data_IF_058686549128
#
_entry.id   IF_058686549128
#
_cell.length_a   1.000
_cell.length_b   1.000
_cell.length_c   1.000
_cell.angle_alpha   90.00
_cell.angle_beta   90.00
_cell.angle_gamma   90.00
#
_symmetry.space_group_name_H-M   'P 1'
#
loop_
_entity.id
_entity.type
_entity.pdbx_description
1 polymer ?
#
# COMPACT_ATOMS: atom_id res chain seq x y z
N UNK A 1 20.40 -8.14 -5.43
CA UNK A 1 19.12 -7.17 -5.42
C UNK A 1 19.59 -5.97 -3.98
N UNK A 2 20.08 -5.09 -4.41
CA UNK A 2 20.93 -4.52 -3.51
C UNK A 2 19.78 -3.80 -2.70
N UNK A 3 19.79 -4.39 -1.25
CA UNK A 3 19.47 -3.56 -0.07
C UNK A 3 19.89 -2.32 0.29
N UNK A 4 19.37 -1.03 0.30
CA UNK A 4 20.02 -0.12 0.74
C UNK A 4 20.89 0.35 2.09
N UNK A 5 22.40 1.04 1.96
CA UNK A 5 23.13 0.49 2.47
C UNK A 5 23.50 1.71 3.28
N UNK A 6 22.52 2.66 3.21
CA UNK A 6 22.22 3.83 3.85
C UNK A 6 21.14 3.68 4.85
N UNK A 7 21.43 3.89 6.40
CA UNK A 7 20.69 3.80 7.62
C UNK A 7 19.54 4.67 7.95
N UNK A 8 18.47 5.49 6.79
CA UNK A 8 17.92 5.82 6.13
C UNK A 8 16.73 5.51 5.70
N UNK A 9 15.43 6.10 5.91
CA UNK A 9 14.17 5.78 5.05
C UNK A 9 13.96 6.52 4.12
N UNK A 10 14.59 6.24 2.69
CA UNK A 10 14.69 7.28 1.76
C UNK A 10 12.78 6.76 1.01
N UNK A 11 12.75 8.21 0.48
CA UNK A 11 11.59 8.34 -0.31
C UNK A 11 11.26 7.44 -0.98
N UNK A 12 10.64 6.24 -1.42
CA UNK A 12 10.42 5.06 -2.01
C UNK A 12 8.61 5.45 -2.52
N UNK A 13 8.60 4.79 -3.98
CA UNK A 13 7.65 4.31 -4.57
C UNK A 13 7.28 2.98 -4.66
N UNK A 14 6.28 2.92 -4.03
CA UNK A 14 5.79 1.08 -4.48
C UNK A 14 4.54 1.21 -5.34
N UNK A 15 4.52 0.11 -6.03
CA UNK A 15 3.88 -0.23 -7.56
C UNK A 15 2.81 -1.40 -7.50
N UNK A 16 1.89 -1.52 -6.59
CA UNK A 16 0.93 -2.21 -6.72
C UNK A 16 0.45 -3.25 -7.94
N UNK A 17 0.82 -3.97 -8.84
CA UNK A 17 -0.06 -4.77 -9.82
C UNK A 17 -1.01 -5.61 -10.07
N UNK A 18 -2.38 -5.40 -9.87
CA UNK A 18 -3.36 -5.82 -10.07
C UNK A 18 -4.10 -5.16 -8.24
N UNK A 19 -3.68 -3.92 -8.42
CA UNK A 19 -4.05 -3.15 -7.04
C UNK A 19 -5.49 -2.96 -6.68
N UNK A 20 -6.57 -3.47 -7.90
CA UNK A 20 -7.86 -4.07 -7.91
C UNK A 20 -8.37 -5.24 -7.36
N UNK A 21 -7.33 -6.10 -7.09
CA UNK A 21 -7.32 -7.77 -6.56
C UNK A 21 -7.83 -8.03 -5.13
N UNK A 22 -8.02 -9.11 -5.35
CA UNK A 22 -8.59 -9.72 -3.94
C UNK A 22 -7.57 -9.80 -2.58
N UNK A 23 -5.94 -9.85 -3.35
CA UNK A 23 -4.88 -10.29 -2.04
C UNK A 23 -4.64 -9.18 -1.96
N UNK A 24 -4.88 -7.99 -2.45
CA UNK A 24 -4.16 -6.29 -2.28
C UNK A 24 -5.29 -5.98 -1.05
N UNK A 25 -6.73 -6.09 -1.17
CA UNK A 25 -7.65 -5.77 -0.06
C UNK A 25 -7.56 -6.58 1.18
N UNK A 26 -7.31 -7.89 0.85
CA UNK A 26 -7.67 -8.83 2.30
C UNK A 26 -6.28 -8.98 3.30
N UNK A 27 -5.20 -8.63 2.33
CA UNK A 27 -3.94 -8.89 3.04
C UNK A 27 -2.78 -7.77 2.59
N UNK A 28 -2.50 -7.55 1.55
CA UNK A 28 -1.73 -5.96 1.24
C UNK A 28 -2.13 -5.03 1.99
N UNK A 29 -2.96 -4.65 1.71
CA UNK A 29 -3.13 -2.74 2.24
C UNK A 29 -3.59 -2.80 3.73
N UNK A 30 -4.07 -4.19 4.34
CA UNK A 30 -4.05 -4.39 6.13
C UNK A 30 -2.78 -4.60 6.59
N UNK A 31 -1.96 -5.09 5.92
CA UNK A 31 -0.45 -5.42 6.18
C UNK A 31 0.76 -4.09 6.50
N UNK A 32 -0.27 -3.49 5.34
CA UNK A 32 1.00 -1.89 4.91
C UNK A 32 0.23 -1.06 5.79
N UNK A 33 -1.00 -1.11 6.42
CA UNK A 33 -1.36 -0.11 8.08
C UNK A 33 -0.99 -0.81 8.93
N UNK A 34 -0.42 -1.81 9.04
CA UNK A 34 -0.07 -2.48 10.40
C UNK A 34 1.55 -2.61 10.37
N UNK A 35 2.30 -2.35 9.44
CA UNK A 35 3.88 -1.86 9.32
C UNK A 35 3.72 -0.32 9.56
N UNK A 36 2.79 0.82 8.95
CA UNK A 36 2.55 2.05 9.51
C UNK A 36 2.25 2.29 10.76
N UNK A 37 1.30 1.91 11.40
CA UNK A 37 1.05 1.40 12.73
C UNK A 37 2.05 1.93 13.54
N UNK A 38 3.29 0.65 13.39
CA UNK A 38 4.39 0.24 14.24
C UNK A 38 6.10 1.32 13.43
N UNK A 39 5.28 2.16 12.56
CA UNK A 39 6.12 3.45 12.20
C UNK A 39 7.59 2.57 11.47
N UNK A 40 6.97 1.20 10.81
CA UNK A 40 7.66 0.42 9.88
C UNK A 40 8.03 0.81 8.41
N UNK A 41 7.65 1.91 7.92
CA UNK A 41 7.21 2.42 6.69
C UNK A 41 8.03 3.67 6.29
N UNK A 42 9.18 3.84 5.80
CA UNK A 42 9.28 5.37 5.06
C UNK A 42 8.61 6.26 4.81
N UNK A 43 8.85 7.54 6.08
CA UNK A 43 7.50 8.71 5.93
C UNK A 43 7.25 8.96 4.87
N UNK A 44 8.42 8.85 3.38
CA UNK A 44 7.96 9.18 1.88
C UNK A 44 7.38 7.86 1.30
N UNK A 45 6.66 7.09 2.28
CA UNK A 45 6.22 5.97 1.09
C UNK A 45 5.00 6.27 0.47
N UNK A 46 4.93 6.32 -0.89
CA UNK A 46 3.75 6.14 -1.96
C UNK A 46 3.52 5.18 -2.52
N UNK A 47 2.19 5.40 -2.53
CA UNK A 47 1.67 3.39 -2.69
C UNK A 47 0.84 3.68 -4.25
N UNK A 48 1.11 3.17 -5.33
CA UNK A 48 0.95 3.20 -6.85
C UNK A 48 0.09 1.97 -7.31
N UNK A 49 -1.27 2.16 -7.39
CA UNK A 49 -1.79 0.89 -7.96
C UNK A 49 -2.00 1.01 -9.30
N UNK A 50 -1.65 -0.47 -9.91
CA UNK A 50 -1.75 -0.14 -11.95
C UNK A 50 -2.66 -1.44 -11.72
N UNK A 51 -3.53 -1.27 -12.67
CA UNK A 51 -4.76 -2.19 -13.01
C UNK A 51 -4.97 -2.21 -14.43
N UNK A 52 -6.20 -3.04 -14.77
CA UNK A 52 -6.53 -3.40 -16.47
C UNK A 52 -7.89 -2.22 -16.03
N UNK A 53 -8.51 -2.42 -15.10
CA UNK A 53 -9.57 -1.09 -15.24
C UNK A 53 -9.75 0.54 -14.73
N UNK A 54 -9.90 0.73 -15.83
CA UNK A 54 -9.69 2.08 -15.29
C UNK A 54 -10.49 2.79 -14.06
N UNK A 55 -9.48 4.19 -13.15
CA UNK A 55 -10.22 4.01 -11.98
C UNK A 55 -9.50 5.32 -11.78
N UNK A 56 -10.02 6.29 -10.98
CA UNK A 56 -9.25 7.90 -10.73
C UNK A 56 -8.62 7.20 -9.70
N UNK A 57 -7.72 8.08 -9.13
CA UNK A 57 -6.87 8.16 -7.67
C UNK A 57 -7.91 8.26 -7.07
N UNK A 58 -9.12 9.01 -6.65
CA UNK A 58 -10.31 9.27 -5.91
C UNK A 58 -10.85 8.00 -5.66
N UNK A 59 -11.31 7.13 -6.71
CA UNK A 59 -12.28 5.29 -6.46
C UNK A 59 -10.69 4.81 -6.34
N UNK A 60 -9.78 4.58 -6.43
CA UNK A 60 -8.56 3.90 -5.60
C UNK A 60 -8.73 3.95 -4.60
N UNK A 61 -8.80 5.08 -3.95
CA UNK A 61 -8.18 5.68 -2.38
C UNK A 61 -9.94 5.47 -1.89
N UNK A 62 -10.63 5.59 -2.30
CA UNK A 62 -12.06 4.88 -1.30
C UNK A 62 -12.29 3.86 -1.80
N UNK A 63 -11.71 3.12 -2.33
CA UNK A 63 -11.57 1.53 -2.07
C UNK A 63 -10.51 1.06 -1.24
N UNK A 64 -9.54 1.46 -1.32
CA UNK A 64 -8.45 1.27 -0.63
C UNK A 64 -8.83 1.51 1.30
N UNK A 65 -9.24 2.72 1.28
CA UNK A 65 -10.17 3.07 3.06
C UNK A 65 -11.15 1.92 3.12
N UNK A 66 -12.02 1.64 1.95
CA UNK A 66 -13.41 0.38 2.16
C UNK A 66 -12.50 -0.72 2.61
N UNK A 67 -11.23 -1.39 1.96
CA UNK A 67 -10.73 -2.73 1.80
C UNK A 67 -9.98 -2.65 3.24
N UNK A 68 -9.75 -1.10 3.68
CA UNK A 68 -8.57 -1.43 5.44
C UNK A 68 -9.93 -1.69 6.26
N UNK A 69 -10.98 -0.60 5.69
CA UNK A 69 -12.67 -0.66 7.08
C UNK A 69 -12.48 -2.19 7.35
N UNK A 70 -13.07 -3.23 6.18
CA UNK A 70 -13.10 -4.49 5.73
C UNK A 70 -12.51 -5.58 6.52
N UNK A 71 -10.61 -4.87 6.22
CA UNK A 71 -10.05 -6.06 6.82
C UNK A 71 -9.00 -5.78 7.57
N UNK A 72 -8.90 -4.78 7.78
CA UNK A 72 -7.47 -3.98 9.11
C UNK A 72 -8.56 -4.64 10.28
N UNK A 73 -7.68 -6.23 10.65
CA UNK A 73 -8.34 -6.40 12.25
C UNK A 73 -6.67 -5.98 13.38
N UNK A 74 -7.07 -5.49 14.52
CA UNK A 74 -6.27 -5.47 15.22
C UNK A 74 -5.01 -6.43 15.12
#
# INVERSE_FOLDING_TARGET
MKICPCGGTHPCVMVVFGASGDLTKRKLLPALLDLETRQALPEELVIMGFGRSPKTDAEWRQQAAQALHEHARD
#
